data_IF_269221813388
#
_entry.id   IF_269221813388
#
_cell.length_a   1.000
_cell.length_b   1.000
_cell.length_c   1.000
_cell.angle_alpha   90.00
_cell.angle_beta   90.00
_cell.angle_gamma   90.00
#
_symmetry.space_group_name_H-M   'P 1'
#
loop_
_entity.id
_entity.type
_entity.pdbx_description
1 polymer ?
#
# COMPACT_ATOMS: atom_id res chain seq x y z
N UNK A 1 69.70 32.07 14.91
CA UNK A 1 69.52 31.31 13.28
C UNK A 1 68.58 30.33 13.41
N UNK A 2 67.44 30.30 12.96
CA UNK A 2 67.09 29.71 11.79
C UNK A 2 67.14 27.83 12.46
N UNK A 3 66.30 26.83 12.33
CA UNK A 3 64.80 26.81 11.69
C UNK A 3 63.79 25.76 12.46
N UNK A 4 62.68 26.00 13.11
CA UNK A 4 61.43 25.82 12.26
C UNK A 4 61.52 24.60 11.39
N UNK A 5 60.82 23.73 11.97
CA UNK A 5 60.36 22.29 10.95
C UNK A 5 58.96 21.27 12.24
N UNK A 6 58.30 21.58 11.99
CA UNK A 6 56.73 20.97 12.43
C UNK A 6 56.67 19.48 11.98
N UNK A 7 56.37 18.33 12.94
CA UNK A 7 56.06 17.17 12.73
C UNK A 7 54.81 17.36 13.71
N UNK A 8 53.47 17.84 13.06
CA UNK A 8 52.21 17.43 12.92
C UNK A 8 51.88 15.80 13.03
N UNK A 9 51.84 15.50 14.17
CA UNK A 9 51.64 13.56 14.18
C UNK A 9 49.74 13.86 14.28
N UNK A 10 49.31 13.64 12.80
CA UNK A 10 47.77 13.02 12.77
C UNK A 10 47.64 12.25 13.52
N UNK A 11 46.82 12.43 14.28
CA UNK A 11 45.38 11.68 15.58
C UNK A 11 44.53 11.47 14.34
N UNK A 12 44.38 10.46 13.65
CA UNK A 12 43.45 10.02 12.62
C UNK A 12 42.49 8.59 14.19
N UNK A 13 41.89 8.75 14.90
CA UNK A 13 40.78 7.62 15.48
C UNK A 13 39.26 7.70 14.75
N UNK A 14 39.72 6.64 13.79
CA UNK A 14 38.66 6.18 13.21
C UNK A 14 37.45 5.50 13.60
N UNK A 15 36.25 6.13 14.20
CA UNK A 15 35.63 5.85 14.46
C UNK A 15 34.80 5.07 13.04
N UNK A 16 35.18 3.46 13.40
CA UNK A 16 34.29 2.53 12.59
C UNK A 16 32.53 2.67 13.31
N UNK A 17 31.75 3.79 13.11
CA UNK A 17 30.65 3.28 13.46
C UNK A 17 29.80 2.73 12.41
N UNK A 18 29.99 1.41 13.03
CA UNK A 18 29.04 0.05 12.46
C UNK A 18 27.90 0.39 12.95
N UNK A 19 26.80 0.62 11.56
CA UNK A 19 25.66 1.30 11.77
C UNK A 19 24.73 0.30 11.90
N UNK A 20 24.69 -0.51 13.02
CA UNK A 20 23.60 -1.45 13.53
C UNK A 20 22.47 -0.93 13.12
N UNK A 21 21.83 -0.92 11.92
CA UNK A 21 20.35 -0.78 11.18
C UNK A 21 19.57 -1.17 12.23
N UNK A 22 19.23 -0.23 13.58
CA UNK A 22 18.60 -0.43 14.52
C UNK A 22 17.23 -0.84 13.74
N UNK A 23 16.71 -2.00 14.28
CA UNK A 23 15.60 -2.82 13.34
C UNK A 23 14.19 -2.14 13.94
N UNK A 24 13.58 -1.33 12.87
CA UNK A 24 12.44 -0.52 12.70
C UNK A 24 11.54 -0.81 13.86
N UNK A 25 11.45 0.09 14.74
CA UNK A 25 10.37 -0.14 16.13
C UNK A 25 9.25 -1.08 15.44
N UNK A 26 8.76 -0.05 14.15
CA UNK A 26 7.08 -0.89 14.46
C UNK A 26 7.40 -1.70 12.76
N UNK A 27 7.97 -2.62 12.90
CA UNK A 27 8.42 -3.54 11.81
C UNK A 27 8.67 -5.16 12.69
N UNK A 28 7.43 -6.12 12.18
CA UNK A 28 7.85 -7.36 12.94
C UNK A 28 6.28 -7.91 13.25
N UNK A 29 6.36 -9.10 14.03
CA UNK A 29 5.08 -9.70 14.84
C UNK A 29 5.23 -9.36 15.81
N UNK A 30 3.84 -8.98 16.65
CA UNK A 30 3.57 -8.89 18.01
C UNK A 30 2.75 -10.00 18.92
N UNK A 31 2.55 -9.55 19.82
CA UNK A 31 1.46 -10.87 20.71
C UNK A 31 1.13 -10.34 22.18
N UNK A 32 0.26 -10.40 22.13
CA UNK A 32 -0.45 -10.28 23.81
C UNK A 32 -1.71 -10.74 23.59
N UNK A 33 -2.29 -10.14 25.22
CA UNK A 33 -3.31 -10.49 25.77
C UNK A 33 -4.64 -9.38 26.40
N UNK A 34 -5.50 -9.17 25.83
CA UNK A 34 -6.52 -7.98 27.14
C UNK A 34 -7.86 -8.43 26.76
N UNK A 35 -8.57 -8.23 27.74
CA UNK A 35 -9.95 -8.54 28.04
C UNK A 35 -10.16 -10.11 27.46
N UNK A 36 -9.20 -11.44 28.34
CA UNK A 36 -9.26 -12.32 27.71
C UNK A 36 -9.05 -13.01 26.56
N UNK A 37 -8.66 -12.16 25.76
CA UNK A 37 -8.63 -12.21 24.03
C UNK A 37 -7.36 -12.45 23.75
N UNK A 38 -6.83 -13.55 22.79
CA UNK A 38 -5.38 -13.06 22.56
C UNK A 38 -4.95 -12.76 21.18
N UNK A 39 -4.07 -11.55 20.78
CA UNK A 39 -3.63 -10.75 19.71
C UNK A 39 -2.63 -10.64 19.41
N UNK A 40 -2.89 -10.92 17.39
CA UNK A 40 -1.44 -10.73 17.11
C UNK A 40 -1.35 -9.69 15.75
N UNK A 41 -0.61 -8.86 15.97
CA UNK A 41 -0.60 -7.67 15.15
C UNK A 41 0.99 -7.85 14.21
N UNK A 42 0.89 -7.98 13.20
CA UNK A 42 1.98 -7.95 11.74
C UNK A 42 2.28 -6.27 11.65
N UNK A 43 3.02 -6.13 11.94
CA UNK A 43 4.00 -4.78 10.72
C UNK A 43 4.98 -4.60 9.98
N UNK A 44 4.53 -4.09 8.76
CA UNK A 44 5.57 -3.45 7.85
C UNK A 44 5.75 -1.67 7.60
N UNK A 45 6.75 -1.26 8.42
CA UNK A 45 6.85 -0.19 8.28
C UNK A 45 7.62 0.12 7.05
N UNK A 46 7.58 0.78 6.06
CA UNK A 46 8.70 1.51 4.82
C UNK A 46 8.25 2.89 5.15
N UNK A 47 9.43 3.45 5.45
CA UNK A 47 9.31 5.21 5.46
C UNK A 47 8.45 5.55 6.54
N UNK A 48 7.51 6.30 6.35
CA UNK A 48 6.95 7.15 7.56
C UNK A 48 4.74 6.14 7.32
N UNK A 49 5.19 5.02 6.52
CA UNK A 49 4.00 4.45 6.37
C UNK A 49 4.27 2.96 6.57
N UNK A 50 2.98 2.84 7.96
CA UNK A 50 2.64 1.91 8.80
C UNK A 50 1.61 0.88 8.37
N UNK A 51 1.89 -0.37 7.71
CA UNK A 51 0.84 -1.20 6.86
C UNK A 51 1.13 -2.94 7.72
N UNK A 52 0.13 -3.34 7.83
CA UNK A 52 -0.10 -4.46 8.79
C UNK A 52 -1.81 -5.47 8.96
N UNK A 53 -1.57 -6.35 9.85
CA UNK A 53 -2.65 -7.16 10.06
C UNK A 53 -2.80 -7.74 11.35
N UNK A 54 -3.89 -6.96 11.82
CA UNK A 54 -4.42 -7.44 13.20
C UNK A 54 -5.46 -8.87 13.82
N UNK A 55 -5.05 -9.67 14.09
CA UNK A 55 -5.78 -10.49 14.42
C UNK A 55 -5.95 -10.67 16.08
N UNK A 56 -7.68 -11.00 16.19
CA UNK A 56 -7.92 -11.22 17.85
C UNK A 56 -8.72 -11.91 17.29
N UNK A 57 -8.61 -12.93 19.17
CA UNK A 57 -9.19 -14.00 19.15
C UNK A 57 -10.65 -14.18 19.02
N UNK A 58 -11.57 -15.14 18.46
CA UNK A 58 -12.64 -15.08 18.16
C UNK A 58 -13.13 -13.70 16.96
N UNK A 59 -12.45 -13.34 16.61
CA UNK A 59 -12.52 -11.93 15.58
C UNK A 59 -12.17 -12.47 14.28
N UNK A 60 -12.44 -11.68 13.48
CA UNK A 60 -12.14 -11.85 11.96
C UNK A 60 -10.73 -10.67 11.60
N UNK A 61 -10.04 -11.03 10.66
CA UNK A 61 -8.59 -9.65 10.45
C UNK A 61 -9.41 -8.75 10.07
N UNK A 62 -8.09 -7.51 10.74
CA UNK A 62 -8.22 -6.59 10.34
C UNK A 62 -7.22 -5.90 9.68
N UNK A 63 -7.04 -5.15 8.73
CA UNK A 63 -6.15 -4.39 8.50
C UNK A 63 -5.89 -3.12 9.06
N UNK A 64 -4.13 -3.25 9.03
CA UNK A 64 -3.86 -1.92 9.78
C UNK A 64 -3.11 -0.96 8.78
N UNK A 65 -3.58 0.16 8.71
CA UNK A 65 -3.01 0.84 7.64
C UNK A 65 -2.66 2.08 8.40
N UNK A 66 -1.60 3.14 8.66
CA UNK A 66 -1.23 3.52 9.39
C UNK A 66 0.13 4.36 9.14
N UNK A 67 0.44 5.98 10.06
CA UNK A 67 1.28 6.95 9.27
C UNK A 67 1.82 7.21 10.80
N UNK A 68 3.54 6.94 11.03
CA UNK A 68 4.41 7.33 11.76
C UNK A 68 4.25 8.74 12.11
N UNK A 69 3.92 8.96 13.70
CA UNK A 69 3.55 10.67 13.99
C UNK A 69 4.34 10.30 15.25
N UNK A 70 5.48 11.31 15.13
CA UNK A 70 6.50 11.46 16.40
C UNK A 70 6.80 10.13 16.77
N UNK A 71 6.91 10.16 17.56
CA UNK A 71 7.04 8.59 18.33
C UNK A 71 6.43 7.28 18.31
N UNK A 72 4.98 7.69 17.38
CA UNK A 72 4.29 6.43 17.59
C UNK A 72 3.98 6.28 16.18
N UNK A 73 2.30 5.44 16.20
CA UNK A 73 2.03 5.75 14.59
C UNK A 73 0.58 5.81 14.99
N UNK A 74 -0.20 6.05 13.98
CA UNK A 74 -1.72 6.88 14.03
C UNK A 74 -2.67 6.32 12.96
N UNK A 75 -3.39 5.56 12.80
CA UNK A 75 -4.45 5.25 11.52
C UNK A 75 -5.73 4.32 11.79
N UNK A 76 -6.02 3.46 10.69
CA UNK A 76 -7.49 3.18 10.77
C UNK A 76 -6.82 1.12 11.18
N UNK A 77 -7.93 0.71 11.30
CA UNK A 77 -7.84 -1.15 11.22
C UNK A 77 -9.11 -1.18 10.55
N UNK A 78 -9.41 -1.50 9.81
CA UNK A 78 -10.41 -1.63 8.59
C UNK A 78 -10.71 -3.43 8.62
N UNK A 79 -11.84 -3.58 8.56
CA UNK A 79 -12.81 -4.97 8.08
C UNK A 79 -13.74 -4.64 7.22
N UNK A 80 -14.23 -5.58 6.43
CA UNK A 80 -15.03 -4.93 5.38
C UNK A 80 -16.92 -4.48 6.30
N UNK A 81 -17.35 -3.31 5.97
CA UNK A 81 -17.94 -2.96 6.82
C UNK A 81 -17.57 -2.27 8.27
N UNK A 82 -17.09 -2.26 8.47
CA UNK A 82 -15.99 -1.90 9.95
C UNK A 82 -14.91 -0.88 10.15
N UNK A 83 -14.89 0.00 10.47
CA UNK A 83 -13.71 0.78 10.57
C UNK A 83 -13.39 1.35 11.64
N UNK A 84 -12.14 1.04 12.80
CA UNK A 84 -11.83 1.79 13.71
C UNK A 84 -10.55 2.31 13.60
N UNK A 85 -10.07 3.43 14.70
CA UNK A 85 -9.19 4.01 14.83
C UNK A 85 -7.83 3.28 15.49
N UNK A 86 -6.28 3.19 15.08
CA UNK A 86 -5.77 2.81 16.24
C UNK A 86 -4.69 3.62 16.27
N UNK A 87 -3.74 3.60 17.72
CA UNK A 87 -2.33 4.07 18.26
C UNK A 87 -1.23 2.98 18.53
N UNK A 88 -0.46 3.45 18.10
CA UNK A 88 0.41 2.51 18.17
C UNK A 88 1.69 3.44 18.83
N UNK A 89 2.03 3.15 20.59
CA UNK A 89 3.64 3.90 21.09
C UNK A 89 4.24 2.37 21.16
N UNK A 90 5.48 2.41 21.38
CA UNK A 90 6.62 1.78 21.76
C UNK A 90 6.51 2.36 23.27
N UNK A 91 6.97 1.01 24.26
CA UNK A 91 6.96 0.90 25.53
C UNK A 91 8.45 0.16 26.05
N UNK A 92 9.32 0.54 25.79
CA UNK A 92 10.56 -0.42 26.02
C UNK A 92 10.22 -1.53 24.57
N UNK A 93 10.14 -2.54 25.06
CA UNK A 93 10.51 -3.68 23.72
C UNK A 93 8.69 -4.12 23.53
N UNK A 94 7.94 -3.19 23.95
CA UNK A 94 6.33 -3.96 24.05
C UNK A 94 5.96 -2.67 22.89
N UNK A 95 5.02 -2.74 22.34
CA UNK A 95 4.40 -1.71 21.65
C UNK A 95 3.16 -2.12 22.38
N UNK A 96 2.04 -0.99 22.86
CA UNK A 96 1.01 -0.32 23.23
C UNK A 96 0.21 0.03 21.77
N UNK A 97 -0.87 -1.25 22.13
CA UNK A 97 -1.87 -0.85 20.84
C UNK A 97 -3.11 -0.42 21.71
N UNK A 98 -3.45 1.02 21.01
CA UNK A 98 -4.65 1.08 21.31
C UNK A 98 -6.04 1.12 20.15
N UNK A 99 -6.65 -0.03 20.69
CA UNK A 99 -7.80 0.04 19.85
C UNK A 99 -8.99 1.18 19.74
N UNK A 100 -9.25 2.38 18.83
CA UNK A 100 -10.17 3.52 19.50
C UNK A 100 -11.09 3.39 18.21
N UNK A 101 -12.61 3.20 19.20
CA UNK A 101 -13.93 3.04 18.38
C UNK A 101 -14.17 4.47 18.09
N UNK A 102 -15.23 4.36 17.00
CA UNK A 102 -15.55 5.87 16.36
C UNK A 102 -16.70 5.91 17.41
N UNK A 103 -16.99 7.83 17.86
CA UNK A 103 -18.33 8.18 18.78
C UNK A 103 -19.51 7.84 17.03
N UNK A 104 -20.84 8.87 18.21
CA UNK A 104 -21.58 8.60 17.23
C UNK A 104 -21.28 9.82 16.17
N UNK A 105 -20.67 10.65 15.94
CA UNK A 105 -19.93 11.72 14.85
C UNK A 105 -19.05 10.85 13.63
N UNK A 106 -18.51 9.67 14.23
CA UNK A 106 -17.63 9.23 13.22
C UNK A 106 -16.28 9.36 13.96
N UNK A 107 -16.28 10.35 14.63
CA UNK A 107 -14.60 10.43 15.08
C UNK A 107 -13.94 9.53 16.15
N UNK A 108 -12.35 9.48 16.35
CA UNK A 108 -12.28 9.05 17.27
C UNK A 108 -12.35 9.05 18.61
N UNK A 109 -12.98 8.09 19.64
CA UNK A 109 -13.54 8.32 20.79
C UNK A 109 -12.34 7.37 21.78
N UNK A 110 -11.31 8.20 21.99
CA UNK A 110 -10.04 8.34 23.05
C UNK A 110 -10.08 7.63 24.57
N UNK A 111 -11.73 7.80 24.66
CA UNK A 111 -12.43 7.21 26.40
C UNK A 111 -12.93 6.08 26.51
N UNK A 112 -13.02 5.71 24.85
CA UNK A 112 -13.77 3.71 24.87
C UNK A 112 -12.63 3.15 24.05
N UNK A 113 -10.94 3.48 23.98
CA UNK A 113 -10.25 2.73 24.01
C UNK A 113 -9.92 1.60 24.80
N UNK A 114 -9.70 0.50 24.18
CA UNK A 114 -9.02 -0.38 24.35
C UNK A 114 -7.37 -0.68 24.12
N UNK A 115 -6.70 -0.86 25.20
CA UNK A 115 -5.32 -0.93 25.27
C UNK A 115 -5.05 -2.46 25.08
N UNK A 116 -3.97 -2.54 24.51
CA UNK A 116 -3.55 -4.14 24.50
C UNK A 116 -1.54 -3.80 24.61
N UNK A 117 -1.07 -4.25 25.31
CA UNK A 117 0.42 -4.33 25.51
C UNK A 117 0.95 -5.70 24.27
N UNK A 118 1.58 -5.28 23.60
CA UNK A 118 1.94 -6.49 22.36
C UNK A 118 3.48 -6.38 22.56
N UNK A 119 3.81 -7.99 22.99
CA UNK A 119 5.61 -7.98 22.88
C UNK A 119 5.81 -8.72 21.57
N UNK A 120 7.15 -8.05 20.77
CA UNK A 120 7.34 -8.86 19.78
C UNK A 120 8.03 -10.13 19.94
N UNK A 121 7.34 -10.79 19.18
CA UNK A 121 7.47 -12.52 19.02
C UNK A 121 8.88 -12.52 17.89
N UNK A 122 8.59 -11.70 16.54
CA UNK A 122 9.66 -12.12 15.77
C UNK A 122 9.95 -11.03 14.55
N UNK A 123 11.17 -10.81 14.47
CA UNK A 123 11.28 -9.30 13.92
C UNK A 123 11.18 -9.22 12.22
N UNK A 124 10.43 -10.25 11.34
CA UNK A 124 10.35 -10.76 10.21
C UNK A 124 8.39 -10.76 10.55
N UNK A 125 7.78 -9.48 9.86
CA UNK A 125 6.36 -9.70 9.80
C UNK A 125 6.06 -10.94 8.96
N UNK A 126 5.00 -11.60 9.77
CA UNK A 126 4.24 -12.72 9.73
C UNK A 126 4.14 -12.67 7.74
N UNK A 127 5.03 -12.96 6.93
CA UNK A 127 4.03 -13.62 5.48
C UNK A 127 3.18 -14.41 5.79
N UNK A 128 1.94 -13.68 6.14
CA UNK A 128 0.94 -14.23 6.17
C UNK A 128 0.57 -14.37 4.17
N UNK A 129 0.52 -15.47 4.13
CA UNK A 129 0.11 -16.08 2.62
C UNK A 129 -0.82 -15.29 3.15
N UNK A 130 -1.09 -14.17 2.22
CA UNK A 130 -2.80 -13.60 1.64
C UNK A 130 -3.36 -15.28 1.44
N UNK A 131 -4.19 -15.78 2.28
CA UNK A 131 -4.96 -16.50 2.34
C UNK A 131 -6.07 -16.01 1.05
N UNK A 132 -5.47 -16.23 -0.19
CA UNK A 132 -6.21 -15.65 -1.18
C UNK A 132 -7.86 -16.94 -0.99
N UNK A 133 -8.59 -16.53 0.27
CA UNK A 133 -9.85 -16.15 -0.04
C UNK A 133 -9.92 -15.75 -1.33
N UNK A 134 -10.15 -16.03 -2.48
CA UNK A 134 -11.09 -15.94 -3.91
C UNK A 134 -12.10 -15.68 -3.38
N UNK A 135 -11.92 -13.91 -3.08
CA UNK A 135 -13.85 -13.42 -3.08
C UNK A 135 -14.53 -13.87 -3.65
N UNK A 136 -15.40 -14.59 -3.78
CA UNK A 136 -16.58 -15.26 -4.41
C UNK A 136 -16.77 -14.48 -5.34
N UNK A 137 -16.38 -12.40 -5.67
CA UNK A 137 -16.49 -11.34 -6.62
C UNK A 137 -16.62 -12.43 -7.96
N UNK A 138 -15.43 -13.26 -7.76
CA UNK A 138 -15.40 -13.31 -9.42
C UNK A 138 -16.51 -14.95 -9.95
N UNK A 139 -17.15 -15.63 -8.61
CA UNK A 139 -18.20 -16.63 -8.87
C UNK A 139 -19.46 -16.19 -9.21
N UNK A 140 -19.54 -14.67 -8.96
CA UNK A 140 -20.97 -14.22 -9.43
C UNK A 140 -21.28 -13.59 -10.60
N UNK A 141 -22.66 -13.71 -11.03
CA UNK A 141 -22.60 -12.48 -11.95
C UNK A 141 -23.12 -11.14 -12.33
N UNK A 142 -22.39 -10.53 -10.67
CA UNK A 142 -23.38 -9.34 -10.57
C UNK A 142 -21.96 -8.39 -10.86
N UNK A 143 -22.47 -6.99 -10.78
CA UNK A 143 -21.15 -6.04 -10.58
C UNK A 143 -20.42 -5.95 -9.48
N UNK A 144 -19.34 -5.64 -9.71
CA UNK A 144 -17.86 -5.63 -8.71
C UNK A 144 -17.59 -4.45 -8.56
N UNK A 145 -17.97 -3.95 -7.19
CA UNK A 145 -17.44 -2.61 -6.69
C UNK A 145 -16.10 -2.57 -6.55
N UNK A 146 -15.60 -1.34 -7.40
CA UNK A 146 -13.91 -1.30 -7.54
C UNK A 146 -13.08 -1.52 -6.11
N UNK A 147 -13.42 -0.70 -5.03
CA UNK A 147 -12.82 -1.00 -4.00
C UNK A 147 -12.20 -2.42 -3.86
N UNK A 148 -13.84 -2.99 -3.73
CA UNK A 148 -13.63 -4.60 -3.50
C UNK A 148 -12.38 -5.53 -4.88
N UNK A 149 -12.39 -4.55 -6.15
CA UNK A 149 -11.51 -5.14 -6.98
C UNK A 149 -9.85 -4.64 -6.63
N UNK A 150 -10.14 -3.48 -5.97
CA UNK A 150 -8.63 -3.28 -5.71
C UNK A 150 -8.29 -3.50 -4.85
N UNK A 151 -8.54 -4.32 -3.35
CA UNK A 151 -8.11 -4.83 -2.34
C UNK A 151 -8.04 -6.53 -3.09
N UNK A 152 -8.61 -6.81 -3.96
CA UNK A 152 -8.29 -8.10 -4.09
C UNK A 152 -6.97 -8.33 -5.59
N UNK A 153 -7.47 -7.16 -6.09
CA UNK A 153 -6.21 -6.87 -7.83
C UNK A 153 -4.65 -7.26 -7.00
N UNK A 154 -4.29 -6.71 -5.97
CA UNK A 154 -3.09 -7.43 -5.43
C UNK A 154 -2.27 -8.54 -5.59
N UNK A 155 -3.37 -9.51 -5.32
CA UNK A 155 -2.66 -11.26 -5.80
C UNK A 155 -3.23 -12.02 -6.56
N UNK A 156 -4.36 -10.90 -7.58
CA UNK A 156 -4.73 -11.78 -9.01
C UNK A 156 -3.60 -11.84 -9.97
N UNK A 157 -3.63 -12.98 -10.41
CA UNK A 157 -3.27 -13.17 -12.10
C UNK A 157 -4.11 -12.51 -13.14
N UNK A 158 -3.41 -13.05 -13.86
CA UNK A 158 -3.86 -11.99 -15.35
C UNK A 158 -5.48 -12.27 -15.46
N UNK A 159 -5.67 -13.68 -15.82
CA UNK A 159 -7.21 -14.34 -16.77
C UNK A 159 -7.78 -14.10 -15.25
N UNK A 160 -7.75 -13.61 -13.94
CA UNK A 160 -8.57 -13.10 -12.70
C UNK A 160 -8.76 -11.59 -12.84
N UNK A 161 -7.95 -10.70 -13.38
CA UNK A 161 -7.91 -9.38 -13.82
C UNK A 161 -8.70 -9.29 -14.92
N UNK A 162 -8.66 -9.74 -15.96
CA UNK A 162 -9.44 -9.78 -16.95
C UNK A 162 -10.96 -9.95 -16.77
N UNK A 163 -11.18 -11.28 -16.21
CA UNK A 163 -12.50 -11.70 -15.60
C UNK A 163 -13.08 -10.74 -15.15
N UNK A 164 -12.48 -9.99 -13.94
CA UNK A 164 -12.97 -8.62 -12.77
C UNK A 164 -13.27 -7.68 -13.40
N UNK A 165 -12.25 -7.26 -14.06
CA UNK A 165 -12.47 -5.83 -15.13
C UNK A 165 -13.78 -5.24 -16.52
N UNK A 166 -14.54 -6.89 -16.69
CA UNK A 166 -15.51 -6.22 -17.36
C UNK A 166 -16.75 -6.34 -16.92
N UNK A 167 -16.82 -6.88 -14.79
CA UNK A 167 -17.78 -6.64 -14.63
C UNK A 167 -17.70 -5.39 -13.69
N UNK A 168 -16.74 -4.27 -13.58
CA UNK A 168 -16.51 -3.37 -12.66
C UNK A 168 -17.90 -2.13 -12.80
N UNK A 169 -18.61 -1.66 -11.66
CA UNK A 169 -19.14 -1.03 -11.38
C UNK A 169 -19.14 0.60 -12.57
N UNK A 170 -19.29 0.54 -13.52
CA UNK A 170 -18.87 1.51 -14.14
C UNK A 170 -18.54 3.46 -13.61
N UNK A 171 -19.74 3.81 -12.57
CA UNK A 171 -19.94 5.15 -11.97
C UNK A 171 -18.15 5.19 -11.73
N UNK A 172 -17.77 4.67 -10.26
CA UNK A 172 -16.62 4.43 -9.48
C UNK A 172 -15.19 4.09 -10.56
N UNK A 173 -15.81 3.05 -11.51
CA UNK A 173 -14.44 2.72 -12.02
C UNK A 173 -13.71 3.47 -13.04
N UNK A 174 -14.36 4.67 -13.46
CA UNK A 174 -14.22 5.67 -14.19
C UNK A 174 -13.00 6.65 -13.15
N UNK A 175 -12.71 6.63 -12.27
CA UNK A 175 -11.72 6.50 -11.48
C UNK A 175 -10.79 6.40 -11.67
N UNK A 176 -10.59 4.85 -11.66
CA UNK A 176 -9.29 4.53 -12.29
C UNK A 176 -8.44 4.89 -13.83
N UNK A 177 -8.99 5.64 -14.34
CA UNK A 177 -8.48 6.60 -15.23
C UNK A 177 -7.31 7.78 -14.66
N UNK A 178 -7.54 8.35 -13.65
CA UNK A 178 -6.97 9.38 -12.93
C UNK A 178 -5.61 8.99 -12.39
N UNK A 179 -5.89 7.27 -12.32
CA UNK A 179 -4.04 6.85 -12.02
C UNK A 179 -3.19 6.07 -13.00
N UNK A 180 -3.01 7.06 -13.69
CA UNK A 180 -2.06 5.92 -14.71
C UNK A 180 -1.31 4.96 -14.50
N UNK A 181 -0.55 4.72 -13.58
CA UNK A 181 0.26 3.39 -13.25
C UNK A 181 -0.81 2.59 -13.26
N UNK A 182 -1.67 2.50 -12.25
CA UNK A 182 -2.72 1.69 -11.89
C UNK A 182 -3.40 1.16 -12.73
N UNK A 183 -3.88 2.16 -13.71
CA UNK A 183 -4.79 1.56 -14.79
C UNK A 183 -4.29 0.85 -16.02
N UNK A 184 -2.76 1.65 -16.32
CA UNK A 184 -1.78 0.65 -16.96
C UNK A 184 -1.50 -0.68 -16.89
N UNK A 185 -1.29 -0.81 -15.22
CA UNK A 185 -1.24 -2.21 -14.81
C UNK A 185 -2.33 -3.04 -14.90
N UNK A 186 -3.35 -2.69 -14.64
CA UNK A 186 -4.91 -3.64 -14.79
C UNK A 186 -4.81 -4.06 -16.19
N UNK A 187 -5.03 -2.98 -17.20
CA UNK A 187 -4.86 -3.26 -18.40
C UNK A 187 -3.98 -3.93 -18.86
N UNK A 188 -2.89 -4.28 -18.85
CA UNK A 188 -1.64 -5.05 -19.07
C UNK A 188 -2.20 -5.81 -18.40
N UNK A 189 -1.90 -6.41 -17.32
CA UNK A 189 -2.33 -7.58 -16.71
C UNK A 189 -3.75 -8.32 -16.92
N UNK A 190 -4.90 -7.41 -17.21
CA UNK A 190 -5.86 -8.05 -17.64
C UNK A 190 -5.77 -8.78 -19.52
N UNK A 191 -5.28 -7.84 -20.38
CA UNK A 191 -4.77 -8.17 -21.87
C UNK A 191 -3.90 -9.81 -21.82
N UNK A 192 -2.67 -9.29 -20.97
CA UNK A 192 -2.36 -10.86 -20.84
C UNK A 192 -2.91 -11.70 -20.17
N UNK A 193 -3.61 -11.45 -19.39
CA UNK A 193 -4.52 -12.61 -18.69
C UNK A 193 -5.98 -13.20 -20.02
N UNK A 194 -5.69 -12.59 -21.30
CA UNK A 194 -6.92 -13.73 -22.06
C UNK A 194 -7.82 -12.31 -22.52
N UNK A 195 -7.87 -11.28 -22.38
CA UNK A 195 -9.18 -9.78 -22.70
C UNK A 195 -7.91 -9.38 -23.99
N UNK A 196 -8.98 -9.72 -25.04
CA UNK A 196 -8.69 -9.38 -26.31
C UNK A 196 -9.47 -8.10 -26.61
N UNK A 197 -10.33 -7.63 -25.72
CA UNK A 197 -10.93 -5.98 -25.61
C UNK A 197 -10.85 -5.44 -24.57
N UNK A 198 -10.95 -3.74 -24.60
CA UNK A 198 -11.15 -3.21 -23.12
C UNK A 198 -12.15 -3.15 -22.90
N UNK A 199 -12.41 -3.54 -21.89
CA UNK A 199 -14.21 -2.55 -21.50
C UNK A 199 -14.04 -0.78 -21.65
N UNK A 200 -15.46 -0.25 -21.89
CA UNK A 200 -15.45 0.59 -22.29
C UNK A 200 -14.81 1.64 -20.82
N UNK A 201 -15.20 1.10 -19.74
CA UNK A 201 -14.91 1.96 -18.50
C UNK A 201 -12.92 2.24 -18.67
N UNK A 202 -12.31 1.35 -19.14
CA UNK A 202 -11.01 1.19 -19.25
C UNK A 202 -10.36 2.05 -20.75
N UNK A 203 -10.92 1.84 -21.98
CA UNK A 203 -10.45 2.35 -22.96
C UNK A 203 -10.80 3.31 -23.13
N UNK A 204 -11.35 4.24 -22.31
CA UNK A 204 -11.60 5.86 -22.77
C UNK A 204 -10.29 6.48 -22.39
N UNK A 205 -9.75 7.45 -23.65
CA UNK A 205 -8.86 8.30 -23.71
C UNK A 205 -7.52 7.22 -24.19
N UNK A 206 -7.88 5.74 -24.45
CA UNK A 206 -6.70 4.45 -24.96
C UNK A 206 -6.32 4.75 -26.14
N UNK A 207 -5.23 5.02 -26.98
CA UNK A 207 -4.74 4.85 -28.19
C UNK A 207 -4.35 3.46 -28.49
N UNK A 208 -4.28 2.48 -27.64
CA UNK A 208 -3.51 1.47 -27.53
C UNK A 208 -4.84 0.18 -26.84
N UNK A 209 -5.50 -0.60 -28.05
CA UNK A 209 -6.11 -1.87 -27.28
C UNK A 209 -5.27 -2.75 -26.61
N UNK A 210 -5.79 -3.97 -26.47
CA UNK A 210 -4.97 -5.00 -26.01
C UNK A 210 -4.30 -5.59 -26.55
N UNK A 211 -3.92 -5.27 -28.11
CA UNK A 211 -3.15 -6.31 -28.95
C UNK A 211 -2.08 -5.62 -28.80
N UNK A 212 -2.09 -4.18 -28.99
CA UNK A 212 -1.06 -3.17 -28.94
C UNK A 212 -0.06 -3.11 -27.21
N UNK A 213 -1.10 -3.37 -26.31
CA UNK A 213 -0.49 -3.00 -24.95
C UNK A 213 0.16 -4.74 -24.99
N UNK A 214 -0.40 -5.67 -25.29
CA UNK A 214 0.71 -6.78 -25.60
C UNK A 214 1.69 -6.94 -26.16
N UNK A 215 1.82 -6.23 -27.54
CA UNK A 215 2.58 -6.00 -28.47
C UNK A 215 4.24 -5.10 -27.71
N UNK A 216 3.45 -4.25 -27.39
CA UNK A 216 4.19 -2.80 -26.20
C UNK A 216 5.62 -3.58 -25.57
N UNK A 217 4.41 -4.31 -24.43
CA UNK A 217 5.10 -5.05 -23.59
C UNK A 217 5.82 -6.09 -24.01
N UNK A 218 5.43 -6.66 -24.94
CA UNK A 218 6.60 -8.09 -25.45
C UNK A 218 7.88 -7.59 -26.49
N UNK A 219 7.15 -6.15 -26.69
CA UNK A 219 8.81 -5.34 -27.66
C UNK A 219 9.62 -5.71 -26.61
N UNK A 220 9.33 -4.85 -25.10
CA UNK A 220 10.20 -3.78 -24.05
C UNK A 220 11.17 -5.51 -23.56
N UNK A 221 10.30 -6.60 -23.54
CA UNK A 221 10.58 -7.64 -22.74
C UNK A 221 11.46 -7.95 -21.51
N UNK A 222 12.47 -7.78 -21.07
CA UNK A 222 13.04 -7.99 -19.80
C UNK A 222 13.72 -6.39 -19.20
N UNK A 223 13.08 -5.32 -20.55
CA UNK A 223 13.76 -4.05 -19.95
C UNK A 223 12.34 -3.57 -19.60
N UNK A 224 11.40 -3.73 -19.48
CA UNK A 224 9.90 -3.53 -18.72
C UNK A 224 9.88 -4.00 -17.44
N UNK A 225 10.49 -2.84 -16.33
CA UNK A 225 9.83 -2.90 -14.95
C UNK A 225 8.81 -3.15 -14.70
N UNK A 226 8.64 -4.60 -14.79
CA UNK A 226 6.91 -4.63 -14.34
C UNK A 226 7.12 -4.74 -12.63
N UNK A 227 7.91 -4.83 -11.85
CA UNK A 227 8.04 -4.93 -10.31
C UNK A 227 7.88 -3.69 -9.86
N UNK A 228 8.17 -2.69 -10.57
CA UNK A 228 8.34 -1.07 -10.29
C UNK A 228 6.74 -0.86 -10.45
N UNK A 229 6.41 -1.12 -11.85
CA UNK A 229 5.43 -0.41 -11.87
C UNK A 229 3.73 -1.11 -11.25
N UNK A 230 3.91 -2.59 -11.12
CA UNK A 230 3.09 -3.07 -10.04
C UNK A 230 2.84 -2.59 -8.35
N UNK A 231 4.14 -2.21 -8.06
CA UNK A 231 4.97 -1.47 -6.56
C UNK A 231 3.66 -0.28 -6.91
N UNK A 232 3.95 0.40 -7.92
CA UNK A 232 3.59 1.91 -8.12
C UNK A 232 2.25 1.82 -8.19
N UNK A 233 1.44 0.69 -9.14
CA UNK A 233 0.06 0.41 -9.09
C UNK A 233 -0.36 0.23 -7.68
N UNK A 234 0.37 -0.41 -7.01
CA UNK A 234 -0.35 -1.12 -5.84
C UNK A 234 -0.54 0.27 -5.00
N UNK A 235 0.43 1.56 -4.69
CA UNK A 235 0.33 2.38 -3.89
C UNK A 235 -0.93 3.50 -4.29
N UNK A 236 -0.86 3.51 -5.97
CA UNK A 236 -2.10 4.53 -6.32
C UNK A 236 -3.22 3.67 -5.96
N UNK A 237 -3.77 1.91 -5.89
CA UNK A 237 -4.52 1.68 -5.64
C UNK A 237 -5.33 1.99 -4.61
N UNK A 238 -4.07 2.26 -3.26
CA UNK A 238 -4.45 2.34 -1.81
C UNK A 238 -4.71 4.18 -1.53
N UNK A 239 -4.26 5.02 -2.85
CA UNK A 239 -4.92 6.24 -2.76
C UNK A 239 -6.59 6.70 -3.22
N UNK A 240 -6.49 5.36 -4.10
CA UNK A 240 -8.01 5.57 -4.88
C UNK A 240 -8.72 4.66 -4.25
N UNK A 241 -8.62 3.91 -2.94
CA UNK A 241 -9.20 3.59 -2.04
C UNK A 241 -9.90 4.19 -0.82
N UNK A 242 -8.60 4.77 -0.56
CA UNK A 242 -8.63 6.61 0.22
C UNK A 242 -9.64 6.88 0.12
N UNK A 243 -9.62 7.50 -1.30
CA UNK A 243 -10.62 8.97 -2.17
C UNK A 243 -11.47 8.29 -1.78
N UNK A 244 -11.95 6.88 -2.09
CA UNK A 244 -13.56 6.71 -2.39
C UNK A 244 -13.89 6.42 -1.06
N UNK A 245 -13.16 5.75 0.24
CA UNK A 245 -13.85 6.05 1.49
C UNK A 245 -13.85 7.39 1.87
N UNK A 246 -13.38 8.19 1.40
CA UNK A 246 -13.52 9.96 1.83
C UNK A 246 -14.92 10.23 1.02
N UNK A 247 -15.39 10.02 -0.31
CA UNK A 247 -16.85 10.09 -1.11
C UNK A 247 -17.92 9.66 -0.51
N UNK A 248 -17.38 8.24 0.31
CA UNK A 248 -18.56 8.22 1.27
C UNK A 248 -18.92 8.26 2.49
N UNK A 249 -17.97 9.29 3.19
CA UNK A 249 -18.09 10.01 4.50
C UNK A 249 -17.48 8.38 5.44
N UNK A 250 -16.60 7.71 5.07
CA UNK A 250 -16.08 6.32 5.62
C UNK A 250 -15.04 6.85 6.55
N UNK A 251 -14.29 8.02 6.62
CA UNK A 251 -12.87 8.93 6.79
C UNK A 251 -12.98 10.24 7.06
N UNK A 252 -12.47 10.98 8.29
CA UNK A 252 -12.85 12.13 8.82
C UNK A 252 -11.94 13.18 7.82
N UNK A 253 -12.88 14.39 7.50
CA UNK A 253 -11.97 15.58 6.89
C UNK A 253 -10.53 15.76 6.40
N UNK A 254 -10.18 15.97 7.67
CA UNK A 254 -8.67 15.47 7.82
C UNK A 254 -8.14 14.83 7.32
N UNK A 255 -8.48 13.51 7.18
CA UNK A 255 -7.97 12.39 6.93
C UNK A 255 -8.05 12.32 4.45
N UNK A 256 -9.43 13.40 4.60
CA UNK A 256 -9.73 13.39 2.85
C UNK A 256 -8.76 14.41 2.13
N UNK A 257 -8.14 15.51 3.01
CA UNK A 257 -7.75 16.62 1.88
C UNK A 257 -6.31 16.41 1.59
N UNK A 258 -5.53 15.35 1.65
CA UNK A 258 -5.04 14.46 0.78
C UNK A 258 -4.64 13.74 -0.37
N UNK A 259 -6.22 13.07 0.19
CA UNK A 259 -6.76 12.17 -1.30
C UNK A 259 -7.25 13.17 -2.10
N UNK A 260 -8.11 14.45 -2.21
CA UNK A 260 -8.54 14.93 -2.92
C UNK A 260 -7.54 16.09 -3.79
N UNK A 261 -5.85 16.20 -2.83
CA UNK A 261 -4.63 16.57 -3.69
C UNK A 261 -4.41 15.55 -4.69
N UNK A 262 -4.37 14.39 -4.19
CA UNK A 262 -4.07 13.31 -5.10
C UNK A 262 -4.72 12.94 -6.38
N UNK A 263 -6.38 13.29 -6.10
CA UNK A 263 -6.98 13.00 -7.35
C UNK A 263 -6.84 14.19 -8.21
N UNK A 264 -6.70 15.57 -7.48
CA UNK A 264 -6.08 16.25 -8.76
C UNK A 264 -5.19 16.36 -9.49
N UNK A 265 -4.05 15.68 -8.71
CA UNK A 265 -2.79 15.67 -9.10
C UNK A 265 -2.98 14.58 -10.45
N UNK A 266 -3.30 13.61 -10.43
CA UNK A 266 -3.77 12.04 -11.39
C UNK A 266 -4.32 12.98 -12.16
N UNK A 267 -5.46 13.58 -12.26
CA UNK A 267 -6.53 14.00 -12.71
C UNK A 267 -5.61 14.99 -14.02
N UNK A 268 -4.53 15.93 -13.30
CA UNK A 268 -3.80 16.83 -14.72
C UNK A 268 -2.86 15.96 -14.86
N UNK A 269 -2.08 14.78 -14.19
CA UNK A 269 -1.03 14.17 -14.93
C UNK A 269 -1.63 12.43 -15.43
N UNK A 270 -2.75 13.26 -15.99
CA UNK A 270 -2.97 12.01 -16.81
C UNK A 270 -2.13 11.16 -17.76
N UNK A 271 -2.14 10.18 -17.98
CA UNK A 271 -1.30 9.70 -19.22
C UNK A 271 -1.83 8.39 -19.56
N UNK A 272 -1.71 8.32 -20.88
CA UNK A 272 -2.04 7.03 -21.53
C UNK A 272 -1.22 5.58 -21.07
N UNK A 273 -2.26 4.72 -20.70
CA UNK A 273 -1.41 3.18 -20.35
C UNK A 273 -0.29 3.04 -21.28
N UNK A 274 -0.04 3.19 -23.07
CA UNK A 274 1.01 2.89 -23.83
C UNK A 274 2.37 3.67 -23.19
N UNK A 275 2.45 5.03 -23.02
CA UNK A 275 3.12 6.02 -22.43
C UNK A 275 3.70 5.50 -21.07
N UNK A 276 2.44 4.98 -20.16
CA UNK A 276 3.09 4.68 -18.79
C UNK A 276 3.82 3.10 -18.93
N UNK A 277 3.47 2.60 -19.81
CA UNK A 277 4.57 1.34 -20.23
C UNK A 277 5.79 1.52 -20.67
N UNK A 278 5.58 2.28 -21.69
CA UNK A 278 7.18 2.64 -21.98
C UNK A 278 7.71 3.49 -21.52
N UNK A 279 7.29 4.13 -20.41
CA UNK A 279 8.83 5.31 -19.00
C UNK A 279 8.75 3.73 -18.32
N UNK A 280 8.35 2.90 -18.42
CA UNK A 280 8.43 1.61 -17.44
C UNK A 280 9.75 0.57 -18.14
N UNK A 281 9.98 1.04 -18.80
CA UNK A 281 10.91 0.09 -20.10
C UNK A 281 12.15 0.70 -19.99
N UNK A 282 12.42 1.57 -19.49
CA UNK A 282 13.89 2.06 -18.79
C UNK A 282 13.94 3.68 -18.31
N UNK A 283 14.51 3.29 -17.25
CA UNK A 283 16.00 4.59 -16.60
C UNK A 283 16.71 3.75 -16.31
N UNK A 284 18.01 3.68 -16.63
CA UNK A 284 19.14 3.26 -16.45
C UNK A 284 19.17 3.96 -15.01
N UNK A 285 19.30 2.85 -13.38
CA UNK A 285 20.12 3.01 -12.42
C UNK A 285 21.52 3.59 -12.73
N UNK A 286 21.75 4.78 -13.23
CA UNK A 286 23.08 5.13 -13.11
C UNK A 286 23.61 4.73 -11.35
N UNK A 287 24.28 3.62 -11.54
CA UNK A 287 24.81 2.73 -10.02
C UNK A 287 25.75 4.24 -9.84
N UNK A 288 25.51 4.64 -8.61
CA UNK A 288 26.37 5.77 -7.63
C UNK A 288 27.82 4.57 -7.46
N UNK A 289 28.74 4.81 -8.26
CA UNK A 289 30.05 4.59 -8.49
C UNK A 289 30.42 4.93 -6.78
N UNK A 290 31.35 4.41 -6.18
CA UNK A 290 31.61 4.58 -4.66
C UNK A 290 32.42 6.08 -4.60
#
# INVERSE_FOLDING_TARGET
MSRIFAVLGLLMVVFSGSGAEAASPFKGVFKGEAASKSFTLSLDLRGDRVNGRLLAEGEGERIVAGRREGAGVFGTLSRPGNAQYFALEMRGEAIELAIIPRNAAGEPDFDAAVRVSLRRFADEPLRFEVERSTPPLLNGTGTIDVVAFLEAYQGWEGPQVAKAVTRLEPYRAKLLSSFGVLQADIMLSACEGGLTELPPVLADKQTLGCPGLVALAAEKGSALDRAGMRQEARKQAGGLIRLIACDRGELPEEMCNDSGVALAEGLRDWTEAGAVIARYAAAPVTAVTP
#
